data_IF_022842176865
#
_entry.id   IF_022842176865
#
_cell.length_a   1.000
_cell.length_b   1.000
_cell.length_c   1.000
_cell.angle_alpha   90.00
_cell.angle_beta   90.00
_cell.angle_gamma   90.00
#
_symmetry.space_group_name_H-M   'P 1'
#
loop_
_entity.id
_entity.type
_entity.pdbx_description
1 polymer ?
#
# COMPACT_ATOMS: atom_id res chain seq x y z
N UNK A 1 2.64 25.00 15.52
CA UNK A 1 2.85 25.35 13.72
C UNK A 1 1.87 24.76 13.26
N UNK A 2 1.10 25.87 11.92
CA UNK A 2 0.30 25.49 11.36
C UNK A 2 1.11 25.60 9.94
N UNK A 3 1.97 25.81 9.76
CA UNK A 3 3.01 25.68 8.14
C UNK A 3 4.44 24.03 8.06
N UNK A 4 4.81 24.12 7.24
CA UNK A 4 6.05 23.29 6.97
C UNK A 4 7.01 24.47 6.45
N UNK A 5 8.47 24.48 6.81
CA UNK A 5 8.97 25.28 6.83
C UNK A 5 9.72 24.56 5.81
N UNK A 6 10.49 24.42 4.85
CA UNK A 6 11.37 24.39 4.12
C UNK A 6 12.57 24.82 3.82
N UNK A 7 13.85 25.06 3.94
CA UNK A 7 14.85 26.21 4.14
C UNK A 7 16.26 25.53 3.47
N UNK A 8 16.93 26.38 2.28
CA UNK A 8 18.26 25.68 1.39
C UNK A 8 17.47 24.62 1.21
N UNK A 9 16.66 24.46 -0.27
CA UNK A 9 16.30 22.91 -0.26
C UNK A 9 17.33 23.09 -2.21
N UNK A 10 18.16 22.13 -2.02
CA UNK A 10 19.26 21.96 -3.08
C UNK A 10 19.50 20.32 -3.28
N UNK A 11 18.40 20.51 -4.11
CA UNK A 11 18.25 18.67 -4.84
C UNK A 11 17.64 18.83 -6.61
N UNK A 12 18.73 18.46 -7.09
CA UNK A 12 18.93 18.54 -8.54
C UNK A 12 18.38 20.13 -9.43
N UNK A 13 16.95 20.69 -9.59
CA UNK A 13 17.19 21.43 -10.25
C UNK A 13 16.87 23.20 -9.06
N UNK A 14 17.05 22.18 -7.83
CA UNK A 14 16.67 23.25 -6.61
C UNK A 14 17.64 24.22 -5.88
N UNK A 15 17.34 25.52 -6.28
CA UNK A 15 18.39 26.24 -6.37
C UNK A 15 18.76 27.39 -4.92
N UNK A 16 18.76 26.37 -3.91
CA UNK A 16 18.75 26.95 -2.65
C UNK A 16 17.12 27.83 -2.16
N UNK A 17 16.21 26.40 -2.45
CA UNK A 17 14.61 27.25 -2.37
C UNK A 17 14.42 27.40 -0.70
N UNK A 18 13.86 28.54 -0.38
CA UNK A 18 13.13 28.33 0.70
C UNK A 18 11.55 28.33 0.75
N UNK A 19 10.88 27.95 1.08
CA UNK A 19 9.57 28.14 1.12
C UNK A 19 8.31 27.69 2.33
N UNK A 20 7.52 28.07 2.71
CA UNK A 20 6.36 27.96 3.71
C UNK A 20 5.32 26.95 2.75
N UNK A 21 4.54 26.05 3.31
CA UNK A 21 3.84 25.28 3.30
C UNK A 21 2.57 25.25 4.07
N UNK A 22 1.33 25.71 3.87
CA UNK A 22 0.54 25.81 5.15
C UNK A 22 -0.37 24.16 4.77
N UNK A 23 -0.54 24.21 6.84
CA UNK A 23 -1.08 22.55 6.87
C UNK A 23 -2.30 22.55 6.74
N UNK A 24 -3.37 21.78 6.73
CA UNK A 24 -4.34 21.62 6.58
C UNK A 24 -5.12 21.95 5.79
N UNK A 25 -4.30 22.46 4.20
CA UNK A 25 -4.81 22.87 2.94
C UNK A 25 -4.79 22.16 2.01
N UNK A 26 -5.44 22.16 0.87
CA UNK A 26 -4.75 21.48 -0.57
C UNK A 26 -3.37 22.58 -1.34
N UNK A 27 -2.54 22.08 -1.05
CA UNK A 27 -1.47 22.75 -1.93
C UNK A 27 -0.66 21.96 -3.36
N UNK A 28 -1.22 23.05 -3.91
CA UNK A 28 -0.70 23.00 -5.32
C UNK A 28 0.75 23.12 -6.07
N UNK A 29 1.48 22.35 -6.13
CA UNK A 29 2.84 22.78 -6.30
C UNK A 29 2.67 22.41 -8.14
N UNK A 30 3.25 23.94 -8.42
CA UNK A 30 2.64 23.77 -9.82
C UNK A 30 4.03 24.40 -10.75
N UNK A 31 4.29 24.51 -12.09
CA UNK A 31 5.53 24.88 -12.71
C UNK A 31 5.97 23.80 -14.15
N UNK A 32 6.82 24.45 -15.36
CA UNK A 32 7.22 23.60 -16.23
C UNK A 32 8.11 22.50 -15.70
N UNK A 33 7.91 21.33 -16.60
CA UNK A 33 8.51 20.44 -16.64
C UNK A 33 10.21 20.43 -16.41
N UNK A 34 10.69 19.56 -15.57
CA UNK A 34 12.03 20.20 -15.00
C UNK A 34 12.05 20.97 -13.75
N UNK A 35 11.37 22.03 -13.60
CA UNK A 35 11.34 22.58 -12.95
C UNK A 35 11.92 22.50 -11.08
N UNK A 36 11.72 21.36 -10.88
CA UNK A 36 12.60 20.98 -9.36
C UNK A 36 10.73 20.28 -8.40
N UNK A 37 9.45 20.71 -8.88
CA UNK A 37 7.90 20.07 -8.39
C UNK A 37 8.46 18.67 -7.79
N UNK A 38 8.78 17.89 -8.37
CA UNK A 38 8.64 16.64 -7.90
C UNK A 38 9.99 16.55 -6.87
N UNK A 39 11.20 17.02 -7.10
CA UNK A 39 12.27 17.14 -6.21
C UNK A 39 11.93 17.92 -4.63
N UNK A 40 11.15 18.37 -4.93
CA UNK A 40 10.67 19.75 -3.72
C UNK A 40 9.51 18.01 -2.75
N UNK A 41 8.95 17.87 -3.64
CA UNK A 41 7.91 17.13 -3.07
C UNK A 41 7.93 15.82 -2.56
N UNK A 42 8.59 14.92 -3.66
CA UNK A 42 8.58 13.95 -3.63
C UNK A 42 10.08 13.42 -2.77
N UNK A 43 11.25 13.73 -3.32
CA UNK A 43 12.60 13.76 -2.86
C UNK A 43 13.34 14.60 -1.49
N UNK A 44 12.85 15.65 -1.05
CA UNK A 44 12.83 16.02 -0.16
C UNK A 44 11.60 15.99 1.30
N UNK A 45 10.35 16.65 0.65
CA UNK A 45 9.62 16.77 1.54
C UNK A 45 8.91 15.21 2.41
N UNK A 46 8.57 14.85 1.46
CA UNK A 46 8.28 12.93 1.25
C UNK A 46 9.01 12.53 1.80
N UNK A 47 10.42 12.40 1.82
CA UNK A 47 11.66 11.51 1.88
C UNK A 47 12.23 11.44 3.30
N UNK A 48 12.11 12.87 4.02
CA UNK A 48 12.53 13.48 5.18
C UNK A 48 11.75 12.94 6.23
N UNK A 49 9.67 13.33 5.90
CA UNK A 49 8.96 12.93 6.58
C UNK A 49 9.00 11.55 6.99
N UNK A 50 8.79 10.79 6.03
CA UNK A 50 9.47 9.02 6.58
C UNK A 50 10.31 9.01 7.31
N UNK A 51 11.94 9.64 6.89
CA UNK A 51 12.92 9.28 7.41
C UNK A 51 12.79 9.44 9.37
N UNK A 52 12.16 10.66 9.49
CA UNK A 52 12.03 11.04 10.96
C UNK A 52 10.83 9.89 11.64
N UNK A 53 10.14 9.84 10.79
CA UNK A 53 9.15 8.95 11.12
C UNK A 53 9.68 7.36 11.06
N UNK A 54 9.99 6.59 10.57
CA UNK A 54 11.03 5.62 10.71
C UNK A 54 11.85 5.67 12.13
N UNK A 55 12.74 7.04 12.51
CA UNK A 55 13.20 7.25 13.63
C UNK A 55 12.44 7.05 14.78
N UNK A 56 11.38 7.83 15.06
CA UNK A 56 10.53 7.95 15.88
C UNK A 56 10.23 6.52 16.06
N UNK A 57 10.02 5.11 15.24
CA UNK A 57 9.98 4.01 16.10
C UNK A 57 11.55 3.35 15.92
N UNK A 58 12.50 3.86 16.08
CA UNK A 58 13.51 3.19 16.24
C UNK A 58 14.45 2.54 14.98
N UNK A 59 14.19 3.06 14.15
CA UNK A 59 14.93 2.40 12.56
C UNK A 59 16.30 3.44 12.81
N UNK A 60 17.56 3.36 12.72
CA UNK A 60 18.96 3.79 12.61
C UNK A 60 18.26 4.80 11.41
N UNK A 61 18.72 6.05 11.56
CA UNK A 61 18.89 7.32 10.18
C UNK A 61 19.77 6.92 9.40
N UNK A 62 19.11 7.05 8.07
CA UNK A 62 20.03 6.54 7.34
C UNK A 62 21.21 7.82 7.17
N UNK A 63 22.16 7.45 6.76
CA UNK A 63 23.93 7.49 6.48
C UNK A 63 23.71 8.16 4.82
N UNK A 64 23.30 9.56 4.90
CA UNK A 64 23.88 10.47 3.94
C UNK A 64 25.04 11.50 4.37
N UNK A 65 25.53 11.21 3.31
CA UNK A 65 26.89 12.30 2.77
C UNK A 65 26.73 13.92 3.30
N UNK A 66 25.46 14.49 2.45
CA UNK A 66 25.17 15.81 2.78
C UNK A 66 23.59 15.41 2.26
N UNK A 67 22.82 16.28 3.05
CA UNK A 67 21.55 16.95 3.43
C UNK A 67 21.20 17.70 2.06
N UNK A 68 20.12 17.40 1.42
CA UNK A 68 19.86 18.35 0.31
C UNK A 68 18.62 19.52 0.95
N UNK A 69 19.19 20.18 2.41
CA UNK A 69 18.35 21.28 2.52
C UNK A 69 19.10 21.47 4.21
N UNK A 70 18.85 23.01 4.47
CA UNK A 70 19.45 22.78 5.67
C UNK A 70 18.82 23.08 6.85
N UNK A 71 17.11 23.07 6.79
CA UNK A 71 16.40 22.97 7.53
C UNK A 71 14.70 23.02 7.29
N UNK A 72 14.12 21.65 7.96
CA UNK A 72 12.80 21.64 7.57
C UNK A 72 12.02 21.24 8.99
N UNK A 73 11.21 22.50 8.95
CA UNK A 73 10.28 22.35 10.80
C UNK A 73 8.68 21.91 9.96
N UNK A 74 8.26 21.80 11.41
CA UNK A 74 7.27 21.22 11.38
C UNK A 74 6.12 20.38 10.31
N UNK A 75 7.35 19.49 9.86
CA UNK A 75 6.78 18.11 9.09
C UNK A 75 6.29 17.13 9.98
N UNK A 76 4.95 16.69 9.28
CA UNK A 76 4.17 15.67 9.89
C UNK A 76 5.06 14.35 9.02
N UNK A 77 4.49 13.04 9.29
CA UNK A 77 4.36 11.80 9.02
C UNK A 77 3.83 12.04 7.11
N UNK A 78 4.75 11.74 6.44
CA UNK A 78 4.39 11.62 5.10
C UNK A 78 3.94 10.93 4.50
N UNK A 79 3.41 10.70 3.75
CA UNK A 79 2.36 9.39 2.52
C UNK A 79 2.55 10.10 0.97
N UNK A 80 3.28 9.21 0.32
CA UNK A 80 3.42 9.49 -1.16
C UNK A 80 2.30 8.50 -2.12
N UNK A 81 1.38 9.48 -2.59
CA UNK A 81 0.52 8.99 -3.52
C UNK A 81 0.82 8.70 -5.38
N UNK A 82 1.82 8.11 -5.75
CA UNK A 82 2.43 8.25 -7.11
C UNK A 82 1.97 7.51 -7.71
N UNK A 83 1.88 7.25 -9.12
CA UNK A 83 2.09 6.88 -10.19
C UNK A 83 3.09 5.76 -10.40
N UNK A 84 3.80 5.50 -10.05
CA UNK A 84 4.79 4.52 -10.10
C UNK A 84 4.29 3.23 -10.73
N UNK A 85 4.19 3.13 -12.35
CA UNK A 85 4.21 2.17 -13.15
C UNK A 85 5.30 1.38 -12.46
N UNK A 86 4.72 0.23 -11.53
CA UNK A 86 5.50 -0.98 -11.53
C UNK A 86 5.43 -1.81 -12.14
N UNK A 87 6.72 -2.22 -13.54
CA UNK A 87 6.62 -2.89 -14.74
C UNK A 87 6.40 -4.46 -13.96
N UNK A 88 6.49 -4.37 -12.84
CA UNK A 88 6.81 -5.80 -11.79
C UNK A 88 4.76 -6.36 -12.16
N UNK A 89 4.58 -6.67 -13.15
CA UNK A 89 3.47 -7.37 -13.18
C UNK A 89 3.57 -8.92 -12.92
N UNK A 90 2.66 -8.96 -11.20
CA UNK A 90 2.97 -10.22 -11.18
C UNK A 90 1.27 -10.49 -11.55
N UNK A 91 1.47 -11.75 -11.89
CA UNK A 91 0.36 -12.31 -12.80
C UNK A 91 -0.89 -12.95 -11.66
N UNK A 92 -0.73 -12.94 -10.62
CA UNK A 92 -1.52 -13.13 -9.28
C UNK A 92 -1.96 -11.97 -8.33
N UNK A 93 -1.51 -10.84 -8.76
CA UNK A 93 -1.83 -9.63 -8.15
C UNK A 93 -3.19 -8.81 -8.98
N UNK A 94 -4.14 -8.67 -8.46
CA UNK A 94 -5.23 -8.45 -8.64
C UNK A 94 -6.10 -7.41 -8.02
N UNK A 95 -7.03 -6.31 -8.25
CA UNK A 95 -7.16 -5.31 -7.89
C UNK A 95 -7.83 -5.76 -6.35
N UNK A 96 -8.23 -7.13 -6.10
CA UNK A 96 -8.88 -7.84 -5.25
C UNK A 96 -7.36 -8.20 -3.59
N UNK A 97 -6.65 -8.17 -4.46
CA UNK A 97 -5.30 -8.58 -3.54
C UNK A 97 -4.64 -7.17 -3.11
N UNK A 98 -4.75 -6.46 -3.97
CA UNK A 98 -4.23 -4.89 -3.89
C UNK A 98 -5.13 -4.25 -2.93
N UNK A 99 -6.24 -4.29 -2.42
CA UNK A 99 -7.06 -3.93 -1.90
C UNK A 99 -7.55 -4.53 -0.45
N UNK A 100 -6.59 -5.74 -0.43
CA UNK A 100 -7.24 -6.65 0.80
C UNK A 100 -8.54 -6.93 0.61
N UNK A 101 -9.18 -6.58 -0.14
CA UNK A 101 -10.88 -7.48 -0.37
C UNK A 101 -10.82 -8.71 -0.63
N UNK A 102 -9.74 -9.39 -1.46
CA UNK A 102 -9.81 -10.72 -1.00
C UNK A 102 -9.80 -11.82 -0.17
N UNK A 103 -8.54 -10.72 1.05
CA UNK A 103 -8.59 -11.44 2.14
C UNK A 103 -10.24 -11.62 2.78
N UNK A 104 -10.95 -10.47 2.55
CA UNK A 104 -12.02 -10.65 3.46
C UNK A 104 -13.22 -11.71 3.02
N UNK A 105 -13.04 -11.87 1.29
CA UNK A 105 -14.09 -12.55 0.53
C UNK A 105 -13.43 -14.39 1.49
N UNK A 106 -12.21 -14.82 1.12
CA UNK A 106 -11.39 -15.61 1.37
C UNK A 106 -12.10 -16.50 2.96
N UNK A 107 -12.01 -15.21 4.30
CA UNK A 107 -12.88 -15.31 5.37
C UNK A 107 -14.18 -15.74 4.53
N UNK A 108 -15.07 -15.01 4.30
CA UNK A 108 -16.42 -14.73 4.39
C UNK A 108 -17.15 -16.53 3.31
N UNK A 109 -15.70 -16.75 2.34
CA UNK A 109 -16.56 -17.95 1.97
C UNK A 109 -16.20 -19.08 2.58
N UNK A 110 -14.89 -19.35 3.94
CA UNK A 110 -14.41 -20.10 4.41
C UNK A 110 -16.02 -20.59 5.73
N UNK A 111 -16.36 -19.26 6.00
CA UNK A 111 -17.10 -19.55 7.32
C UNK A 111 -18.88 -19.71 7.12
N UNK A 112 -19.16 -19.04 5.47
CA UNK A 112 -20.25 -18.85 5.74
C UNK A 112 -20.51 -19.58 3.86
N UNK A 113 -19.87 -20.32 3.39
CA UNK A 113 -19.94 -20.43 1.99
C UNK A 113 -20.58 -22.14 1.93
N UNK A 114 -21.92 -22.58 1.12
CA UNK A 114 -22.82 -23.42 1.19
C UNK A 114 -21.57 -24.39 0.45
N UNK A 115 -21.64 -25.74 0.69
CA UNK A 115 -20.73 -26.54 -0.29
C UNK A 115 -21.91 -27.34 -1.09
N UNK A 116 -21.24 -27.67 -2.03
CA UNK A 116 -21.86 -28.27 -3.23
C UNK A 116 -21.58 -29.61 -3.72
N UNK A 117 -21.98 -30.21 -4.11
CA UNK A 117 -21.25 -31.68 -4.62
C UNK A 117 -20.87 -31.20 -5.99
N UNK A 118 -19.60 -31.82 -6.42
CA UNK A 118 -18.81 -31.06 -7.48
C UNK A 118 -19.35 -32.18 -8.32
N UNK A 119 -20.15 -33.42 -8.79
CA UNK A 119 -20.65 -34.34 -9.34
C UNK A 119 -21.87 -34.02 -9.91
N UNK A 120 -23.20 -34.31 -8.49
CA UNK A 120 -24.29 -33.36 -8.56
C UNK A 120 -24.65 -32.18 -8.64
N UNK A 121 -23.92 -31.34 -8.50
CA UNK A 121 -24.12 -30.03 -8.30
C UNK A 121 -25.47 -29.53 -7.39
N UNK A 122 -25.74 -30.74 -6.75
CA UNK A 122 -26.66 -30.21 -5.13
C UNK A 122 -26.23 -29.51 -4.03
N UNK A 123 -26.54 -29.11 -2.80
CA UNK A 123 -25.90 -28.72 -1.42
C UNK A 123 -25.55 -30.29 -1.25
N UNK A 124 -24.62 -29.95 -0.22
CA UNK A 124 -24.31 -31.32 0.47
C UNK A 124 -25.13 -30.65 1.67
N UNK A 125 -25.34 -32.31 2.68
CA UNK A 125 -26.03 -32.26 4.14
C UNK A 125 -25.01 -31.68 5.22
N UNK A 126 -25.68 -31.77 6.28
CA UNK A 126 -24.42 -31.16 7.36
C UNK A 126 -23.74 -32.45 7.67
N UNK A 127 -23.65 -33.73 7.21
CA UNK A 127 -22.20 -34.13 7.63
C UNK A 127 -21.39 -33.91 6.35
N UNK A 128 -21.57 -33.56 5.17
CA UNK A 128 -20.55 -32.89 4.26
C UNK A 128 -20.92 -34.15 3.62
N UNK A 129 -22.06 -34.82 2.90
CA UNK A 129 -22.41 -36.21 2.05
C UNK A 129 -23.04 -35.43 1.14
N UNK A 130 -23.21 -36.05 -0.32
CA UNK A 130 -24.23 -35.88 -0.88
C UNK A 130 -25.27 -36.99 -1.10
N UNK A 131 -26.43 -36.34 -0.65
CA UNK A 131 -27.55 -37.39 -0.72
C UNK A 131 -27.85 -38.01 -1.88
N UNK A 132 -27.59 -38.06 -3.03
CA UNK A 132 -27.90 -38.53 -4.44
C UNK A 132 -26.88 -39.55 -4.63
N UNK A 133 -25.29 -39.27 -4.61
CA UNK A 133 -24.52 -39.96 -4.87
C UNK A 133 -23.56 -40.19 -3.86
N UNK A 134 -23.56 -40.21 -2.73
CA UNK A 134 -22.57 -40.60 -1.25
C UNK A 134 -21.48 -40.09 -1.04
N UNK A 135 -21.35 -39.02 -1.90
CA UNK A 135 -19.97 -37.99 -2.05
C UNK A 135 -19.57 -37.17 -0.90
N UNK A 136 -18.82 -37.62 -0.17
CA UNK A 136 -18.22 -37.01 0.85
C UNK A 136 -16.96 -35.68 0.42
N UNK A 137 -17.63 -34.44 1.02
CA UNK A 137 -16.68 -33.27 0.34
C UNK A 137 -15.86 -32.74 1.95
N UNK A 138 -14.86 -31.97 1.90
CA UNK A 138 -14.69 -31.66 2.78
C UNK A 138 -14.57 -30.14 2.98
N UNK A 139 -14.77 -29.57 4.77
CA UNK A 139 -15.15 -27.68 4.95
C UNK A 139 -14.05 -27.29 4.37
N UNK A 140 -14.09 -26.37 3.10
CA UNK A 140 -13.10 -25.71 2.81
C UNK A 140 -12.27 -24.19 3.93
N UNK A 141 -11.36 -24.44 4.51
CA UNK A 141 -10.93 -23.28 5.11
C UNK A 141 -9.81 -22.53 4.09
N UNK A 142 -9.61 -21.64 5.26
CA UNK A 142 -9.36 -19.94 4.27
C UNK A 142 -7.88 -20.17 3.54
N UNK A 143 -7.24 -21.00 3.56
CA UNK A 143 -6.23 -21.99 2.65
C UNK A 143 -6.68 -22.39 1.06
N UNK A 144 -7.62 -22.42 1.52
CA UNK A 144 -8.29 -23.15 0.31
C UNK A 144 -8.74 -21.81 -1.26
N UNK A 145 -9.20 -20.91 -0.74
CA UNK A 145 -9.21 -19.66 -1.34
C UNK A 145 -7.76 -18.83 -1.66
N UNK A 146 -6.68 -19.39 -1.59
CA UNK A 146 -5.59 -18.57 -1.57
C UNK A 146 -4.67 -18.67 -3.03
N UNK A 147 -4.61 -18.28 -4.22
CA UNK A 147 -3.68 -18.85 -5.46
C UNK A 147 -2.59 -18.76 -4.81
N UNK A 148 -1.49 -18.53 -4.02
CA UNK A 148 -0.73 -18.28 -3.50
C UNK A 148 -0.09 -19.51 -2.48
N UNK A 149 -1.54 -20.71 -2.07
CA UNK A 149 -0.84 -21.84 -1.52
C UNK A 149 -1.31 -23.01 -2.42
N UNK A 150 -0.34 -23.83 -2.12
CA UNK A 150 -0.44 -25.43 -3.49
C UNK A 150 -1.90 -26.15 -2.98
N UNK A 151 -2.56 -25.68 -1.75
CA UNK A 151 -4.15 -26.06 -1.78
C UNK A 151 -4.84 -25.07 -1.92
N UNK A 152 -4.61 -23.84 -2.52
CA UNK A 152 -5.49 -22.87 -3.23
C UNK A 152 -6.26 -23.18 -4.55
N UNK A 153 -7.45 -23.16 -4.34
CA UNK A 153 -7.80 -22.90 -6.02
C UNK A 153 -7.75 -21.65 -6.69
#
# INVERSE_FOLDING_TARGET
MDKIKVVGARLHNLKDLTVEIPKKKMVLITGVSGSGKSSLAFDIIFDEGMNRYLQSIGFPPKFEDEKPFDLIEGLSPTVAVEQRTTRVFNPRSTVGTKTRLYNLLRMLYATEGKLICPICKEPVNENLECDICGMIVERLEIKHFSFNEPSGM
#
